data_IF_637661766375
#
_entry.id   IF_637661766375
#
_cell.length_a   1.000
_cell.length_b   1.000
_cell.length_c   1.000
_cell.angle_alpha   90.00
_cell.angle_beta   90.00
_cell.angle_gamma   90.00
#
_symmetry.space_group_name_H-M   'P 1'
#
loop_
_entity.id
_entity.type
_entity.pdbx_description
1 polymer ?
#
# COMPACT_ATOMS: atom_id res chain seq x y z
N UNK A 1 69.07 9.82 20.92
CA UNK A 1 67.77 9.32 21.63
C UNK A 1 66.61 10.08 21.55
N UNK A 2 65.64 9.92 20.65
CA UNK A 2 64.64 10.86 20.24
C UNK A 2 63.28 9.74 19.81
N UNK A 3 62.42 9.63 20.51
CA UNK A 3 61.15 8.54 19.99
C UNK A 3 60.31 9.01 18.64
N UNK A 4 59.77 8.34 18.27
CA UNK A 4 59.01 8.72 16.88
C UNK A 4 57.51 8.68 17.72
N UNK A 5 56.68 9.54 17.74
CA UNK A 5 55.54 9.40 18.19
C UNK A 5 55.19 9.18 17.48
N UNK A 6 54.39 7.53 17.34
CA UNK A 6 52.88 7.05 16.56
C UNK A 6 51.75 7.41 16.81
N UNK A 7 50.87 8.10 16.27
CA UNK A 7 49.86 8.49 15.90
C UNK A 7 48.63 7.73 16.22
N UNK A 8 48.71 6.92 16.53
CA UNK A 8 47.57 5.88 15.82
C UNK A 8 45.99 6.11 16.42
N UNK A 9 45.25 5.95 15.37
CA UNK A 9 44.06 5.25 15.11
C UNK A 9 42.69 6.05 16.36
N UNK A 10 41.53 6.61 16.10
CA UNK A 10 40.34 6.19 16.51
C UNK A 10 39.46 7.15 15.18
N UNK A 11 38.83 5.89 14.47
CA UNK A 11 38.39 6.09 13.32
C UNK A 11 36.93 5.66 14.29
N UNK A 12 36.11 6.63 14.59
CA UNK A 12 34.95 6.84 15.06
C UNK A 12 34.10 6.26 14.11
N UNK A 13 33.78 5.27 12.78
CA UNK A 13 32.71 4.37 12.50
C UNK A 13 31.73 4.80 13.03
N UNK A 14 30.74 5.69 13.24
CA UNK A 14 29.40 5.68 13.81
C UNK A 14 28.61 4.49 13.07
N UNK A 15 28.92 3.48 13.59
CA UNK A 15 27.81 2.43 13.15
C UNK A 15 26.31 2.78 13.90
N UNK A 16 25.78 3.50 12.34
CA UNK A 16 24.36 3.42 13.05
C UNK A 16 23.68 2.34 12.44
N UNK A 17 23.38 1.70 13.87
CA UNK A 17 22.46 -0.23 13.62
C UNK A 17 21.24 1.06 13.37
N UNK A 18 20.98 0.52 12.39
CA UNK A 18 19.42 0.90 11.53
C UNK A 18 18.48 -0.43 12.36
N UNK A 19 18.62 -0.15 13.41
CA UNK A 19 17.69 -1.29 13.98
C UNK A 19 15.85 -0.98 13.47
N UNK A 20 16.50 -1.66 12.09
CA UNK A 20 14.68 -1.34 11.21
C UNK A 20 14.23 -2.24 12.09
N UNK A 21 13.05 -2.00 13.02
CA UNK A 21 12.32 -2.12 13.71
C UNK A 21 10.70 -2.87 12.41
N UNK A 22 10.64 -4.04 12.14
CA UNK A 22 9.77 -4.81 11.26
C UNK A 22 9.14 -3.76 10.42
N UNK A 23 9.56 -3.20 9.40
CA UNK A 23 9.86 -2.12 8.57
C UNK A 23 7.91 -2.55 7.19
N UNK A 24 7.81 -3.39 7.46
CA UNK A 24 6.55 -3.73 7.31
C UNK A 24 5.10 -3.23 7.87
N UNK A 25 4.35 -2.55 7.10
CA UNK A 25 2.89 -2.50 7.72
C UNK A 25 1.75 -2.80 8.44
N UNK A 26 1.53 -2.80 9.72
CA UNK A 26 0.34 -3.82 10.28
C UNK A 26 -0.82 -3.14 9.50
N UNK A 27 -1.66 -4.67 9.62
CA UNK A 27 -3.29 -4.22 8.97
C UNK A 27 -3.54 -3.18 9.65
N UNK A 28 -3.86 -2.91 10.10
CA UNK A 28 -4.55 -0.84 10.89
C UNK A 28 -3.65 0.12 9.90
N UNK A 29 -2.59 0.21 9.48
CA UNK A 29 -1.55 1.13 8.69
C UNK A 29 -2.10 0.60 7.30
N UNK A 30 -2.56 -0.35 6.81
CA UNK A 30 -2.73 -0.83 5.70
C UNK A 30 -4.32 -0.26 5.42
N UNK A 31 -4.98 -0.47 6.53
CA UNK A 31 -6.49 0.35 5.79
C UNK A 31 -6.92 1.39 5.62
N UNK A 32 -5.79 1.97 6.74
CA UNK A 32 -5.86 3.33 6.29
C UNK A 32 -5.16 3.75 5.39
N UNK A 33 -4.29 3.62 4.45
CA UNK A 33 -3.49 3.35 3.24
C UNK A 33 -4.45 3.03 2.00
N UNK A 34 -5.31 2.33 2.42
CA UNK A 34 -6.20 1.97 1.16
C UNK A 34 -7.58 2.75 1.25
N UNK A 35 -8.08 2.71 2.76
CA UNK A 35 -9.38 3.83 2.95
C UNK A 35 -8.69 5.84 2.08
N UNK A 36 -7.55 6.11 2.29
CA UNK A 36 -7.24 7.26 2.18
C UNK A 36 -7.00 7.39 0.80
N UNK A 37 -6.72 6.24 -0.12
CA UNK A 37 -7.33 6.30 -1.45
C UNK A 37 -8.54 5.90 -2.21
N UNK A 38 -9.10 5.60 -1.24
CA UNK A 38 -10.98 5.43 -1.38
C UNK A 38 -10.97 7.10 -1.23
N UNK A 39 -10.92 7.78 -0.30
CA UNK A 39 -11.30 9.47 0.22
C UNK A 39 -10.58 10.43 -1.22
N UNK A 40 -9.80 9.81 -1.23
CA UNK A 40 -8.96 11.03 -2.49
C UNK A 40 -9.89 11.29 -3.47
N UNK A 41 -10.30 12.21 -3.96
CA UNK A 41 -10.96 12.83 -4.95
C UNK A 41 -10.65 12.58 -6.21
N UNK A 42 -11.75 11.90 -6.99
CA UNK A 42 -11.75 11.01 -8.40
C UNK A 42 -10.70 12.15 -9.41
N UNK A 43 -9.97 12.61 -9.72
CA UNK A 43 -9.32 13.00 -10.70
C UNK A 43 -9.10 12.12 -11.59
N UNK A 44 -9.26 10.70 -11.39
CA UNK A 44 -9.15 9.66 -12.10
C UNK A 44 -10.78 9.15 -12.93
N UNK A 45 -11.25 10.06 -12.42
CA UNK A 45 -13.20 9.36 -13.23
C UNK A 45 -13.12 10.23 -14.34
N UNK A 46 -12.38 11.12 -14.31
CA UNK A 46 -12.91 12.16 -15.37
C UNK A 46 -11.89 11.34 -16.92
N UNK A 47 -10.53 10.26 -16.29
CA UNK A 47 -9.39 10.05 -17.05
C UNK A 47 -10.54 8.79 -17.67
N UNK A 48 -11.40 8.40 -17.39
CA UNK A 48 -11.60 7.06 -18.06
C UNK A 48 -13.00 6.44 -18.90
N UNK A 49 -13.95 7.75 -18.92
CA UNK A 49 -14.72 7.86 -19.42
C UNK A 49 -16.16 7.07 -19.19
N UNK A 50 -15.96 6.11 -18.11
CA UNK A 50 -16.48 5.34 -17.76
C UNK A 50 -18.00 6.14 -16.71
N UNK A 51 -19.44 6.20 -17.44
CA UNK A 51 -20.50 6.57 -16.78
C UNK A 51 -19.99 6.86 -15.56
N UNK A 52 -20.59 7.85 -14.84
CA UNK A 52 -19.99 7.87 -12.80
C UNK A 52 -21.11 6.46 -12.27
N UNK A 53 -21.64 5.67 -12.88
CA UNK A 53 -22.86 4.36 -12.63
C UNK A 53 -22.12 3.80 -11.57
N UNK A 54 -20.70 3.23 -11.19
CA UNK A 54 -20.31 2.21 -10.22
C UNK A 54 -19.37 2.50 -9.32
N UNK A 55 -20.19 3.48 -8.25
CA UNK A 55 -19.55 3.53 -7.23
C UNK A 55 -18.59 2.31 -6.04
N UNK A 56 -17.50 2.16 -6.01
CA UNK A 56 -16.84 1.84 -5.10
C UNK A 56 -16.70 1.83 -3.95
N UNK A 57 -17.33 1.49 -2.51
CA UNK A 57 -16.60 1.87 -1.23
C UNK A 57 -15.94 0.84 -1.02
N UNK A 58 -14.66 1.27 0.00
CA UNK A 58 -13.48 0.01 1.16
C UNK A 58 -14.85 0.08 2.36
N UNK A 59 -14.56 -1.31 2.55
CA UNK A 59 -15.33 -1.92 3.68
C UNK A 59 -14.25 -2.03 4.81
N UNK A 60 -13.49 -3.30 4.45
CA UNK A 60 -12.44 -3.47 5.53
C UNK A 60 -11.75 -4.33 4.33
N UNK A 61 -10.19 -4.78 5.21
CA UNK A 61 -9.07 -5.27 4.98
C UNK A 61 -8.37 -6.08 6.05
N UNK A 62 -8.41 -7.40 5.58
CA UNK A 62 -7.47 -8.38 6.48
C UNK A 62 -5.73 -8.55 5.65
N UNK A 63 -4.95 -8.51 6.51
CA UNK A 63 -3.61 -8.94 6.21
C UNK A 63 -3.12 -10.37 6.08
N UNK A 64 -3.45 -11.07 4.96
CA UNK A 64 -3.55 -12.21 5.14
C UNK A 64 -1.84 -13.16 5.28
N UNK A 65 -0.84 -12.73 4.94
CA UNK A 65 0.05 -13.19 4.66
C UNK A 65 1.70 -11.86 4.94
N UNK A 66 2.56 -12.30 4.93
CA UNK A 66 3.76 -11.09 4.99
C UNK A 66 3.93 -10.46 3.68
N UNK A 67 4.23 -8.74 3.94
CA UNK A 67 4.24 -7.88 2.85
C UNK A 67 6.35 -8.30 2.35
N UNK A 68 6.08 -8.57 0.86
CA UNK A 68 7.47 -9.07 0.48
C UNK A 68 7.78 -7.51 -0.63
N UNK A 69 9.10 -7.29 -0.59
CA UNK A 69 9.52 -6.32 -1.57
C UNK A 69 9.38 -6.35 -2.87
N UNK A 70 8.82 -5.69 -3.67
CA UNK A 70 8.57 -5.58 -5.19
C UNK A 70 9.84 -5.28 -5.99
N UNK A 71 10.08 -6.51 -6.28
CA UNK A 71 11.21 -6.64 -7.75
C UNK A 71 11.29 -5.37 -8.83
N UNK A 72 10.55 -4.73 -9.07
CA UNK A 72 10.22 -3.77 -9.89
C UNK A 72 10.26 -2.53 -9.93
N UNK A 73 10.00 -2.39 -8.00
CA UNK A 73 9.23 -0.97 -7.76
C UNK A 73 10.42 -0.93 -6.32
N UNK A 74 11.44 -0.04 -6.29
CA UNK A 74 12.00 0.47 -4.86
C UNK A 74 11.18 1.45 -4.08
N UNK A 75 10.92 0.65 -2.58
CA UNK A 75 10.24 1.29 -1.72
C UNK A 75 8.77 0.23 -1.75
N UNK A 76 8.49 0.41 -2.50
CA UNK A 76 7.23 -0.26 -2.76
C UNK A 76 7.47 -1.93 -2.23
N UNK A 77 6.54 -2.10 -1.79
CA UNK A 77 5.90 -3.67 -0.78
C UNK A 77 4.62 -4.16 -1.20
N UNK A 78 4.93 -5.35 -1.59
CA UNK A 78 3.57 -6.44 -2.36
C UNK A 78 2.77 -6.62 -0.96
N UNK A 79 1.39 -6.67 -0.51
CA UNK A 79 0.98 -7.01 0.92
C UNK A 79 0.27 -7.73 0.08
N UNK A 80 -0.01 -9.15 0.22
CA UNK A 80 -1.09 -9.58 0.73
C UNK A 80 -2.36 -9.68 1.38
N UNK A 81 -3.76 -9.72 0.60
CA UNK A 81 -4.49 -9.05 1.57
C UNK A 81 -5.94 -10.26 0.72
N UNK A 82 -6.86 -9.49 2.14
CA UNK A 82 -8.58 -10.14 1.78
C UNK A 82 -9.45 -8.67 1.97
N UNK A 83 -9.73 -8.21 1.20
CA UNK A 83 -10.48 -7.06 1.13
C UNK A 83 -11.94 -7.18 0.86
N UNK A 84 -13.14 -6.55 1.80
CA UNK A 84 -14.27 -6.07 1.49
C UNK A 84 -14.37 -4.76 1.13
N UNK A 85 -15.58 -5.10 -0.16
CA UNK A 85 -15.56 -3.88 -0.96
C UNK A 85 -16.98 -4.04 -1.05
N UNK A 86 -18.33 -2.66 -1.38
CA UNK A 86 -19.39 -2.17 -1.90
C UNK A 86 -19.40 -1.82 -2.97
N UNK A 87 -20.05 -2.41 -4.20
CA UNK A 87 -20.14 -1.64 -5.11
C UNK A 87 -21.57 -1.27 -5.14
N UNK A 88 -21.69 0.09 -5.47
CA UNK A 88 -23.16 0.45 -6.08
C UNK A 88 -23.40 1.08 -7.22
N UNK A 89 -24.58 -0.10 -7.97
CA UNK A 89 -24.51 0.85 -9.31
C UNK A 89 -25.74 1.37 -9.49
N UNK A 90 -25.94 2.06 -10.34
CA UNK A 90 -26.79 3.33 -11.01
C UNK A 90 -27.69 2.25 -11.24
N UNK A 91 -29.02 2.47 -10.60
CA UNK A 91 -30.64 1.66 -11.34
C UNK A 91 -30.41 0.13 -10.51
N UNK A 92 -29.59 0.00 -10.16
CA UNK A 92 -29.39 -1.42 -8.82
C UNK A 92 -29.74 -0.99 -7.61
N UNK A 93 -31.21 -1.22 -6.75
CA UNK A 93 -31.32 -1.11 -5.28
C UNK A 93 -30.67 -1.48 -4.24
N UNK A 94 -30.08 -2.31 -4.73
CA UNK A 94 -29.13 -3.15 -3.58
C UNK A 94 -28.07 -3.15 -3.72
N UNK A 95 -27.09 -2.93 -3.29
CA UNK A 95 -25.46 -2.80 -3.65
C UNK A 95 -25.01 -4.38 -3.03
N UNK A 96 -24.15 -4.75 -4.15
CA UNK A 96 -23.22 -5.59 -4.30
C UNK A 96 -21.99 -5.55 -3.42
N UNK A 97 -21.68 -6.89 -2.23
CA UNK A 97 -20.33 -6.79 -1.67
C UNK A 97 -19.54 -7.81 -2.13
N UNK A 98 -18.65 -7.68 -2.39
CA UNK A 98 -17.42 -8.71 -3.25
C UNK A 98 -16.54 -8.92 -1.84
N UNK A 99 -15.14 -9.63 -1.51
CA UNK A 99 -14.55 -10.48 -0.69
C UNK A 99 -13.39 -10.57 -1.99
N UNK A 100 -12.50 -9.72 -2.24
CA UNK A 100 -11.41 -9.54 -3.08
C UNK A 100 -9.74 -9.97 -2.36
N UNK A 101 -9.55 -11.03 -2.68
CA UNK A 101 -8.26 -11.43 -2.49
C UNK A 101 -6.92 -11.14 -3.42
N UNK A 102 -6.02 -9.98 -2.89
CA UNK A 102 -5.13 -9.65 -3.74
C UNK A 102 -3.89 -9.53 -3.05
N UNK A 103 -2.59 -9.39 -4.01
CA UNK A 103 -1.54 -8.59 -3.46
C UNK A 103 -1.57 -6.84 -3.73
N UNK A 104 -1.85 -5.95 -2.66
CA UNK A 104 -1.37 -4.51 -2.87
C UNK A 104 -0.39 -4.37 -2.97
N UNK A 105 -0.30 -2.99 -4.06
CA UNK A 105 1.33 -2.28 -3.48
C UNK A 105 1.08 -1.32 -2.98
N UNK A 106 1.76 -1.27 -1.69
CA UNK A 106 1.71 -0.28 -0.43
C UNK A 106 3.04 0.14 -0.42
N UNK A 107 3.29 2.05 -0.28
CA UNK A 107 4.89 2.63 -0.09
C UNK A 107 4.40 3.53 1.48
N UNK A 108 6.00 3.79 1.54
CA UNK A 108 5.86 4.54 2.71
C UNK A 108 6.30 6.34 2.22
N UNK A 109 5.73 7.39 2.69
CA UNK A 109 5.95 8.66 1.82
C UNK A 109 5.47 9.58 2.85
N UNK A 110 6.54 10.52 3.44
CA UNK A 110 6.44 11.19 4.77
C UNK A 110 6.82 10.68 5.84
N UNK A 111 7.23 9.21 6.20
CA UNK A 111 6.64 8.10 7.52
C UNK A 111 5.35 7.96 7.24
N UNK A 112 4.29 7.79 6.28
CA UNK A 112 3.17 7.63 5.73
C UNK A 112 2.75 6.48 5.25
N UNK A 113 1.82 5.65 5.00
CA UNK A 113 1.96 4.47 4.21
C UNK A 113 0.60 4.92 3.32
N UNK A 114 0.91 4.65 2.08
CA UNK A 114 0.05 4.96 0.85
C UNK A 114 -0.01 3.71 -0.06
N UNK A 115 -1.41 3.47 -0.19
CA UNK A 115 -1.42 2.51 -1.75
C UNK A 115 -1.42 2.85 -2.74
N UNK A 116 -0.92 2.27 -4.03
CA UNK A 116 -1.16 2.48 -5.50
C UNK A 116 -2.28 3.27 -5.89
N UNK A 117 -2.00 4.39 -6.59
CA UNK A 117 -3.07 4.92 -6.68
C UNK A 117 -3.81 4.40 -7.73
N UNK A 118 -3.70 3.34 -8.29
CA UNK A 118 -4.35 2.22 -9.40
C UNK A 118 -5.06 1.44 -8.53
N UNK A 119 -5.15 1.30 -6.98
CA UNK A 119 -5.72 0.55 -6.18
C UNK A 119 -7.60 0.14 -6.70
N UNK A 120 -8.05 1.24 -7.04
CA UNK A 120 -9.60 1.08 -7.28
C UNK A 120 -9.56 0.40 -8.45
N UNK A 121 -9.03 0.74 -9.23
CA UNK A 121 -8.82 0.18 -10.73
C UNK A 121 -8.37 -1.20 -10.53
N UNK A 122 -7.27 -1.97 -10.09
CA UNK A 122 -7.16 -3.47 -9.63
C UNK A 122 -8.02 -4.01 -9.30
N UNK A 123 -9.06 -3.24 -7.98
CA UNK A 123 -9.96 -4.19 -7.61
C UNK A 123 -11.54 -3.79 -8.37
N UNK A 124 -11.65 -3.08 -9.30
CA UNK A 124 -13.18 -3.39 -10.31
C UNK A 124 -12.54 -4.17 -11.58
N UNK A 125 -11.00 -4.59 -11.63
CA UNK A 125 -10.85 -5.77 -12.33
C UNK A 125 -10.87 -6.93 -11.80
N UNK A 126 -10.19 -6.94 -10.90
CA UNK A 126 -10.89 -8.47 -9.77
C UNK A 126 -12.33 -8.92 -9.49
N UNK A 127 -13.38 -7.96 -9.47
CA UNK A 127 -14.34 -7.87 -9.55
C UNK A 127 -14.95 -8.39 -10.75
N UNK A 128 -14.60 -7.78 -12.23
CA UNK A 128 -14.90 -8.24 -13.11
C UNK A 128 -14.44 -9.81 -13.59
N UNK A 129 -13.61 -10.44 -13.28
CA UNK A 129 -12.75 -11.48 -13.58
C UNK A 129 -13.43 -12.87 -12.59
N UNK A 130 -13.84 -12.25 -11.66
CA UNK A 130 -14.18 -13.12 -10.55
C UNK A 130 -15.94 -13.36 -10.95
N UNK A 131 -16.52 -12.26 -11.11
CA UNK A 131 -18.04 -12.68 -11.87
C UNK A 131 -17.95 -13.62 -12.63
#
# INVERSE_FOLDING_TARGET
>A
MMIPKKHIFSLVVFSMALTGCDSAPYTNQIEKAIQSSFDEPEELSKKFNRYPSDQLFFQSVEKTGKCEPSQDKANVLLCPVNMRVKQVKVGEPIPRYYDVTDKISIYQKDGVWKADDNLKSQILLSIIFSD
#
